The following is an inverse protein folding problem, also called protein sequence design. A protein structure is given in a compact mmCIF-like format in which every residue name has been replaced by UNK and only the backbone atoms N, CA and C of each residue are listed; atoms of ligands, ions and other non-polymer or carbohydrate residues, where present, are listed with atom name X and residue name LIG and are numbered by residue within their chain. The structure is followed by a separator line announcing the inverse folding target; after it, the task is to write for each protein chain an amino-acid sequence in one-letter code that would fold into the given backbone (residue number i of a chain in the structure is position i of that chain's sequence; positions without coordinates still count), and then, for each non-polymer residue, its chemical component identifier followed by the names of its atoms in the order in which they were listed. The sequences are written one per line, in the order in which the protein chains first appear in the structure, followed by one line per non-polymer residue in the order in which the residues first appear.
data_IF_897498938110
#
_entry.id   IF_897498938110
#
_cell.length_a   1.000
_cell.length_b   1.000
_cell.length_c   1.000
_cell.angle_alpha   90.00
_cell.angle_beta   90.00
_cell.angle_gamma   90.00
#
_symmetry.space_group_name_H-M   'P 1'
#
loop_
_entity.id
_entity.type
_entity.pdbx_description
1 polymer ?
#
# COMPACT_ATOMS: atom_id res chain seq x y z
N UNK A 1 9.54 16.50 65.73
CA UNK A 1 9.12 16.91 64.46
C UNK A 1 10.24 16.46 63.45
N UNK A 2 10.20 15.73 62.76
CA UNK A 2 10.52 15.61 61.59
C UNK A 2 9.67 14.15 60.73
N UNK A 3 9.06 15.00 59.81
CA UNK A 3 8.06 14.12 58.68
C UNK A 3 9.10 14.51 57.34
N UNK A 4 9.77 13.30 56.68
CA UNK A 4 10.41 13.72 55.91
C UNK A 4 10.69 11.82 54.77
N UNK A 5 11.17 10.92 55.57
CA UNK A 5 11.09 9.54 54.99
C UNK A 5 9.73 9.57 53.75
N UNK A 6 8.59 9.71 54.40
CA UNK A 6 7.25 8.61 53.46
C UNK A 6 6.66 9.66 51.90
N UNK A 7 7.58 10.62 52.13
CA UNK A 7 7.42 11.72 51.08
C UNK A 7 8.52 11.55 49.44
N UNK A 8 9.69 10.68 49.45
CA UNK A 8 10.60 10.26 49.21
C UNK A 8 10.42 9.21 48.34
N UNK A 9 9.57 8.19 48.74
CA UNK A 9 9.32 6.85 48.08
C UNK A 9 8.30 7.17 47.39
N UNK A 10 7.17 8.03 47.77
CA UNK A 10 5.85 7.89 47.11
C UNK A 10 6.19 8.75 45.03
N UNK A 11 7.57 9.51 45.72
CA UNK A 11 7.54 10.27 44.22
C UNK A 11 8.20 9.28 43.37
N UNK A 12 9.38 8.56 43.60
CA UNK A 12 9.57 7.43 42.64
C UNK A 12 9.08 6.72 42.22
N UNK A 13 7.93 5.97 43.41
CA UNK A 13 6.97 4.79 42.07
C UNK A 13 5.88 5.72 40.99
N UNK A 14 5.70 7.16 41.58
CA UNK A 14 5.05 7.63 40.78
C UNK A 14 5.67 8.43 39.02
N UNK A 15 7.03 8.31 39.34
CA UNK A 15 7.73 8.50 37.98
C UNK A 15 7.94 7.13 37.39
N UNK A 16 8.69 6.05 37.96
CA UNK A 16 8.59 4.91 36.93
C UNK A 16 7.52 4.58 36.83
N UNK A 17 6.10 4.49 37.23
CA UNK A 17 4.77 4.29 36.53
C UNK A 17 4.32 5.36 35.36
N UNK A 18 4.69 6.18 35.30
CA UNK A 18 4.61 7.01 34.04
C UNK A 18 5.94 6.91 33.30
N UNK A 19 7.02 6.38 33.05
CA UNK A 19 7.99 5.89 32.06
C UNK A 19 7.51 4.65 31.95
N UNK A 20 6.65 3.84 32.43
CA UNK A 20 6.26 2.82 31.98
C UNK A 20 5.07 2.79 30.84
N UNK A 21 3.97 3.55 31.27
CA UNK A 21 3.17 3.72 30.52
C UNK A 21 3.35 4.81 29.45
N UNK A 22 4.37 5.45 29.38
CA UNK A 22 4.87 6.07 28.02
C UNK A 22 5.17 5.52 27.31
N UNK A 23 6.22 4.14 27.74
CA UNK A 23 6.80 3.15 26.50
C UNK A 23 5.88 2.31 26.05
N UNK A 24 4.89 2.10 26.86
CA UNK A 24 3.33 1.12 26.70
C UNK A 24 2.46 2.15 25.44
N UNK A 25 2.55 3.28 25.68
CA UNK A 25 1.78 3.82 24.62
C UNK A 25 3.02 3.72 23.61
N UNK A 26 4.15 3.83 23.64
CA UNK A 26 4.91 4.06 21.86
C UNK A 26 5.06 2.71 21.52
N UNK A 27 5.35 1.83 22.37
CA UNK A 27 5.19 0.34 21.62
C UNK A 27 4.06 -0.61 20.87
N UNK A 28 3.01 0.31 21.42
CA UNK A 28 1.42 -0.02 20.73
C UNK A 28 1.60 0.12 19.39
N UNK A 29 2.11 1.79 19.04
CA UNK A 29 2.12 2.59 17.64
C UNK A 29 2.53 1.39 16.88
N UNK A 30 3.77 1.06 17.02
CA UNK A 30 5.02 0.91 16.04
C UNK A 30 4.41 -0.75 15.71
N UNK A 31 4.03 -1.43 16.49
CA UNK A 31 3.56 -2.81 16.39
C UNK A 31 2.12 -2.76 15.48
N UNK A 32 1.25 -2.04 15.48
CA UNK A 32 0.63 -1.91 14.15
C UNK A 32 0.48 -1.66 13.21
N UNK A 33 1.30 -1.12 13.42
CA UNK A 33 1.62 -0.12 11.71
C UNK A 33 2.37 -1.72 11.24
N UNK A 34 3.82 -2.08 11.64
CA UNK A 34 4.35 -3.14 11.33
C UNK A 34 3.45 -4.39 10.86
N UNK A 35 2.46 -4.79 11.43
CA UNK A 35 1.81 -5.51 11.53
C UNK A 35 0.62 -5.56 10.23
N UNK A 36 0.63 -4.11 9.77
CA UNK A 36 -0.50 -4.30 8.95
C UNK A 36 0.27 -3.97 7.52
N UNK A 37 1.36 -3.42 7.50
CA UNK A 37 2.23 -3.27 6.91
C UNK A 37 2.66 -4.86 5.91
N UNK A 38 3.10 -5.53 6.96
CA UNK A 38 2.94 -6.86 6.55
C UNK A 38 1.96 -7.59 5.76
N UNK A 39 0.87 -7.29 6.42
CA UNK A 39 -0.60 -7.73 5.72
C UNK A 39 -0.90 -7.75 4.57
N UNK A 40 -0.38 -5.97 4.19
CA UNK A 40 -0.92 -5.60 3.02
C UNK A 40 0.04 -6.28 2.40
N UNK A 41 1.22 -6.07 2.01
CA UNK A 41 2.29 -6.45 1.34
C UNK A 41 2.08 -8.17 0.85
N UNK A 42 1.06 -9.23 1.63
CA UNK A 42 0.92 -10.70 1.43
C UNK A 42 -0.41 -10.26 0.27
N UNK A 43 -1.42 -9.54 0.85
CA UNK A 43 -2.58 -9.33 0.22
C UNK A 43 -2.65 -8.60 -1.22
N UNK A 44 -1.28 -7.92 -1.30
CA UNK A 44 -1.48 -7.12 -2.66
C UNK A 44 -0.72 -8.37 -3.75
N UNK A 45 0.06 -9.06 -2.98
CA UNK A 45 0.71 -9.87 -4.00
C UNK A 45 -0.64 -10.75 -4.79
N UNK A 46 -0.18 -10.61 -6.23
CA UNK A 46 -0.79 -11.41 -7.72
C UNK A 46 -0.65 -10.59 -8.67
N UNK A 47 -1.73 -11.46 -9.32
CA UNK A 47 -2.07 -10.59 -10.63
C UNK A 47 -3.69 -9.91 -10.36
N UNK A 48 -3.90 -9.14 -11.01
CA UNK A 48 -5.01 -8.23 -10.90
C UNK A 48 -5.74 -7.46 -11.91
N UNK A 49 -7.11 -7.59 -12.57
CA UNK A 49 -7.28 -6.75 -13.63
C UNK A 49 -8.37 -5.42 -13.61
N UNK A 50 -7.99 -4.81 -14.40
CA UNK A 50 -8.96 -3.43 -14.03
C UNK A 50 -10.20 -3.64 -14.08
N UNK A 51 -11.13 -2.73 -13.33
CA UNK A 51 -12.54 -3.00 -12.93
C UNK A 51 -13.13 -1.54 -12.59
N UNK A 52 -12.76 -0.59 -13.13
CA UNK A 52 -13.29 0.94 -12.89
C UNK A 52 -12.85 2.20 -12.32
N UNK A 53 -13.38 2.47 -11.30
CA UNK A 53 -13.07 3.77 -10.45
C UNK A 53 -13.97 3.26 -9.29
N UNK A 54 -14.05 4.25 -7.79
CA UNK A 54 -14.40 3.77 -6.51
C UNK A 54 -15.56 4.27 -7.03
N UNK A 55 -16.31 4.77 -7.29
CA UNK A 55 -17.48 5.50 -8.09
C UNK A 55 -18.06 5.03 -9.00
N UNK A 56 -17.77 4.07 -9.74
CA UNK A 56 -17.91 3.23 -10.84
C UNK A 56 -17.27 2.44 -11.31
N UNK A 57 -17.39 1.20 -10.21
CA UNK A 57 -16.90 -0.29 -10.19
C UNK A 57 -17.27 -0.84 -11.46
N UNK A 58 -16.73 -1.43 -12.18
CA UNK A 58 -17.26 -2.08 -13.46
C UNK A 58 -16.61 -3.59 -13.33
N UNK A 59 -17.57 -4.65 -13.97
CA UNK A 59 -16.79 -6.13 -14.51
C UNK A 59 -15.81 -6.10 -15.28
N UNK A 60 -15.06 -6.72 -14.99
CA UNK A 60 -13.54 -6.51 -15.83
C UNK A 60 -13.96 -7.01 -17.39
N UNK A 61 -13.35 -6.81 -18.28
CA UNK A 61 -13.64 -7.21 -19.20
C UNK A 61 -13.14 -8.61 -19.99
N UNK A 62 -14.17 -9.25 -20.65
CA UNK A 62 -13.29 -11.03 -20.64
C UNK A 62 -12.18 -11.26 -21.05
N UNK A 63 -11.73 -10.06 -22.28
CA UNK A 63 -10.33 -10.58 -22.97
C UNK A 63 -9.86 -8.92 -23.12
N UNK A 64 -8.23 -8.61 -23.25
CA UNK A 64 -7.90 -7.51 -23.49
C UNK A 64 -7.75 -6.38 -22.63
N UNK A 65 -8.47 -6.93 -20.81
CA UNK A 65 -8.27 -6.47 -19.62
C UNK A 65 -6.98 -6.00 -19.43
N UNK A 66 -7.22 -4.76 -19.07
CA UNK A 66 -5.50 -4.27 -18.57
C UNK A 66 -5.25 -5.16 -16.79
N UNK A 67 -3.88 -5.51 -17.31
CA UNK A 67 -3.65 -6.33 -15.87
C UNK A 67 -2.59 -5.66 -15.08
N UNK A 68 -2.67 -6.05 -13.82
CA UNK A 68 -1.45 -5.43 -12.70
C UNK A 68 -1.03 -6.70 -11.99
N UNK A 69 0.15 -6.36 -12.08
CA UNK A 69 0.99 -8.11 -10.81
C UNK A 69 2.15 -6.97 -10.25
N UNK A 70 1.31 -7.59 -8.92
CA UNK A 70 2.52 -7.44 -7.89
C UNK A 70 2.93 -8.74 -7.54
N UNK A 71 4.51 -8.33 -7.25
CA UNK A 71 5.64 -9.45 -6.46
C UNK A 71 5.82 -9.16 -5.52
N UNK A 72 7.07 -9.61 -4.78
CA UNK A 72 7.70 -9.33 -3.53
C UNK A 72 8.04 -7.82 -3.22
N UNK A 73 8.61 -7.40 -4.63
CA UNK A 73 9.67 -6.18 -4.31
C UNK A 73 9.34 -5.26 -5.86
N UNK A 74 8.49 -5.47 -6.60
CA UNK A 74 8.03 -5.43 -7.98
C UNK A 74 6.78 -5.54 -8.80
N UNK A 75 6.41 -4.40 -9.62
CA UNK A 75 5.03 -4.09 -10.10
C UNK A 75 5.73 -4.46 -11.86
N UNK A 76 4.49 -4.66 -12.35
CA UNK A 76 4.18 -3.90 -13.69
C UNK A 76 2.21 -3.98 -13.97
N UNK A 77 2.11 -3.64 -15.07
CA UNK A 77 0.92 -3.19 -15.77
C UNK A 77 1.13 -3.62 -17.36
N UNK A 78 -0.10 -4.37 -17.85
CA UNK A 78 0.33 -4.71 -18.96
C UNK A 78 -1.05 -4.97 -19.83
N UNK A 79 -1.48 -4.60 -21.41
CA UNK A 79 -2.87 -4.50 -21.70
C UNK A 79 -2.14 -5.04 -23.30
N UNK A 80 -3.00 -6.06 -23.59
CA UNK A 80 -3.49 -6.01 -25.07
C UNK A 80 -4.39 -5.57 -25.58
N UNK A 81 -4.60 -5.12 -27.35
CA UNK A 81 -5.48 -5.64 -27.69
C UNK A 81 -6.35 -6.58 -27.71
N UNK A 82 -7.52 -6.58 -27.33
CA UNK A 82 -8.44 -7.53 -27.40
C UNK A 82 -8.81 -8.48 -28.74
N UNK A 83 -8.19 -7.64 -30.24
CA UNK A 83 -8.73 -8.14 -31.43
C UNK A 83 -7.52 -8.70 -31.97
N UNK A 84 -6.42 -8.07 -31.57
CA UNK A 84 -4.99 -8.31 -32.53
C UNK A 84 -4.09 -9.33 -31.46
N UNK A 85 -4.26 -8.74 -30.32
CA UNK A 85 -3.01 -9.46 -29.17
C UNK A 85 -1.67 -8.99 -29.38
N UNK A 86 -1.61 -7.49 -29.65
CA UNK A 86 -0.44 -6.82 -29.18
C UNK A 86 -0.85 -5.88 -28.32
N UNK A 87 0.29 -6.08 -27.93
CA UNK A 87 0.79 -5.40 -26.21
C UNK A 87 0.75 -3.31 -26.97
N UNK A 88 -0.49 -3.25 -26.00
CA UNK A 88 -0.62 -1.62 -26.32
C UNK A 88 -0.43 -0.78 -25.31
N UNK A 89 -0.13 -1.22 -23.95
CA UNK A 89 0.20 -0.59 -22.68
C UNK A 89 1.11 -1.38 -21.86
N UNK A 90 2.26 -1.16 -21.60
CA UNK A 90 2.89 -2.05 -20.44
C UNK A 90 4.06 -1.03 -19.92
N UNK A 91 4.52 -1.10 -18.04
CA UNK A 91 5.27 -0.35 -17.72
C UNK A 91 5.08 -1.20 -16.26
N UNK A 92 6.24 -0.65 -15.67
CA UNK A 92 6.44 -1.58 -14.41
C UNK A 92 8.14 -0.56 -13.94
N UNK A 93 8.16 -1.41 -12.85
CA UNK A 93 9.01 -1.26 -12.22
C UNK A 93 9.52 -1.72 -10.39
N UNK A 94 9.52 -1.20 -9.72
CA UNK A 94 9.72 -1.56 -7.90
C UNK A 94 8.74 -0.44 -7.19
N UNK A 95 8.27 -1.21 -6.03
CA UNK A 95 7.59 -0.87 -5.35
C UNK A 95 7.61 -1.16 -3.69
N UNK A 96 7.29 0.17 -2.54
CA UNK A 96 7.35 -0.51 -1.54
C UNK A 96 6.02 -0.45 -0.93
N UNK A 97 5.69 -0.67 0.00
CA UNK A 97 4.81 -0.27 0.88
C UNK A 97 4.88 0.57 2.24
N UNK A 98 4.89 1.49 2.81
CA UNK A 98 4.46 1.95 4.46
C UNK A 98 3.46 2.18 4.91
N UNK A 99 2.39 1.21 5.89
CA UNK A 99 1.12 1.60 6.48
C UNK A 99 0.33 0.68 5.22
N UNK A 100 -0.57 1.67 5.14
CA UNK A 100 -1.54 1.42 3.67
C UNK A 100 -1.18 2.74 2.16
N UNK A 101 -0.01 2.41 2.34
CA UNK A 101 0.94 3.71 1.23
C UNK A 101 1.20 2.69 0.64
N UNK A 102 1.48 2.86 -0.79
CA UNK A 102 2.54 2.16 -1.85
C UNK A 102 3.43 3.56 -2.64
N UNK A 103 4.55 3.30 -2.52
CA UNK A 103 4.99 3.90 -3.66
C UNK A 103 5.80 2.98 -4.59
N UNK A 104 5.39 3.33 -5.99
CA UNK A 104 6.14 2.95 -7.19
C UNK A 104 6.45 3.93 -8.12
N UNK A 105 7.87 3.08 -8.35
CA UNK A 105 8.46 4.13 -9.50
C UNK A 105 8.77 3.38 -10.54
N UNK A 106 8.52 3.67 -11.53
CA UNK A 106 8.72 3.20 -12.96
C UNK A 106 9.99 3.16 -13.50
N UNK A 107 10.71 2.30 -13.82
CA UNK A 107 11.68 1.58 -14.14
C UNK A 107 12.17 1.24 -15.59
N UNK A 108 10.60 0.97 -16.23
CA UNK A 108 10.97 0.66 -17.82
C UNK A 108 9.20 1.04 -18.45
N UNK A 109 9.49 1.36 -19.85
CA UNK A 109 7.52 1.42 -20.27
C UNK A 109 7.81 1.57 -21.51
N UNK A 110 6.47 0.98 -22.48
CA UNK A 110 6.59 1.02 -23.67
C UNK A 110 6.78 2.65 -24.31
N UNK A 111 6.88 2.82 -25.43
CA UNK A 111 7.17 4.33 -26.18
C UNK A 111 5.56 5.28 -25.22
N UNK A 112 4.23 4.38 -25.39
CA UNK A 112 3.33 5.56 -25.03
C UNK A 112 3.26 5.99 -23.80
N UNK A 113 4.39 5.24 -22.96
CA UNK A 113 4.46 5.99 -21.46
C UNK A 113 5.73 6.01 -21.17
N UNK A 114 6.90 6.06 -21.51
CA UNK A 114 7.70 6.57 -21.69
C UNK A 114 8.64 7.61 -20.86
N UNK A 115 7.42 8.65 -20.98
CA UNK A 115 7.27 9.70 -19.92
C UNK A 115 7.62 9.77 -18.44
N UNK A 116 7.14 8.29 -18.19
CA UNK A 116 6.79 8.22 -17.04
C UNK A 116 8.21 7.63 -16.16
N UNK A 117 8.78 6.92 -17.20
CA UNK A 117 10.18 6.51 -16.62
C UNK A 117 10.76 7.29 -15.25
N UNK A 118 11.28 6.56 -14.37
CA UNK A 118 11.99 7.28 -12.98
C UNK A 118 11.11 8.35 -12.18
N UNK A 119 9.51 8.15 -12.76
CA UNK A 119 8.75 8.80 -11.60
C UNK A 119 8.55 8.14 -10.55
N UNK A 120 7.68 8.46 -10.00
CA UNK A 120 7.53 7.59 -8.52
C UNK A 120 5.97 8.30 -8.00
N UNK A 121 5.12 7.34 -8.51
CA UNK A 121 3.65 7.74 -7.95
C UNK A 121 3.33 6.79 -6.68
N UNK A 122 2.04 7.60 -5.76
CA UNK A 122 2.16 6.91 -4.58
C UNK A 122 0.41 7.08 -4.40
N UNK A 123 0.28 5.84 -3.60
CA UNK A 123 -1.30 5.51 -3.73
C UNK A 123 -1.56 5.21 -2.48
N UNK A 124 -2.97 5.64 -1.80
CA UNK A 124 -3.43 5.00 -0.51
C UNK A 124 -3.91 3.09 -1.39
N UNK A 125 -3.70 2.58 -0.59
CA UNK A 125 -4.14 0.61 -1.08
C UNK A 125 -5.36 0.28 0.31
N UNK A 126 -5.96 0.12 -0.34
CA UNK A 126 -7.19 -0.64 0.71
C UNK A 126 -7.30 -2.42 -0.25
N UNK A 127 -7.34 -3.57 0.61
CA UNK A 127 -7.53 -4.61 0.25
C UNK A 127 -8.40 -5.57 0.79
N UNK A 128 -9.38 -5.94 0.04
CA UNK A 128 -11.02 -6.24 0.59
C UNK A 128 -11.08 -7.53 -0.20
N UNK A 129 -10.57 -8.94 0.56
CA UNK A 129 -10.68 -10.43 -0.20
C UNK A 129 -9.97 -10.04 -1.86
N UNK A 130 -10.56 -10.03 -2.93
CA UNK A 130 -10.60 -10.45 -4.28
C UNK A 130 -10.68 -8.42 -5.00
N UNK A 131 -11.02 -8.06 -4.25
CA UNK A 131 -10.92 -6.62 -4.70
C UNK A 131 -9.83 -5.55 -3.89
N UNK A 132 -8.68 -4.69 -4.66
CA UNK A 132 -8.34 -3.83 -4.30
C UNK A 132 -8.49 -2.83 -4.82
N UNK A 133 -8.36 -1.32 -4.04
CA UNK A 133 -8.46 -0.14 -4.56
C UNK A 133 -7.20 0.89 -4.33
N UNK A 134 -6.50 1.98 -5.47
CA UNK A 134 -5.65 2.66 -4.78
C UNK A 134 -6.51 4.21 -5.60
N UNK A 135 -5.94 5.02 -4.14
CA UNK A 135 -6.27 6.71 -4.60
C UNK A 135 -4.86 7.17 -4.66
N UNK A 136 -4.72 8.04 -5.70
CA UNK A 136 -4.05 8.59 -6.29
C UNK A 136 -3.19 9.54 -5.13
N UNK A 137 -2.40 9.66 -4.98
CA UNK A 137 -1.67 10.84 -3.99
C UNK A 137 -0.56 11.81 -4.65
N UNK A 138 -1.77 12.87 -5.22
CA UNK A 138 -1.31 13.73 -6.07
C UNK A 138 -0.74 13.28 -7.54
N UNK A 139 -1.74 12.37 -8.13
CA UNK A 139 -1.81 11.48 -9.08
C UNK A 139 -3.46 11.51 -9.48
N UNK A 140 -3.79 11.10 -11.01
CA UNK A 140 -4.92 11.05 -10.92
C UNK A 140 -5.87 9.62 -11.25
N UNK A 141 -4.56 8.58 -10.90
CA UNK A 141 -4.91 7.34 -11.02
C UNK A 141 -5.29 6.70 -9.97
N UNK A 142 -6.76 6.68 -9.64
CA UNK A 142 -8.25 6.67 -8.42
C UNK A 142 -8.61 5.06 -9.32
N UNK A 143 -8.18 3.85 -8.64
CA UNK A 143 -8.51 2.51 -9.57
C UNK A 143 -9.54 1.56 -8.60
N UNK A 144 -10.48 0.89 -9.16
CA UNK A 144 -10.65 -0.41 -8.79
C UNK A 144 -10.01 -1.53 -9.54
N UNK A 145 -9.77 -2.67 -8.83
CA UNK A 145 -8.99 -3.90 -9.40
C UNK A 145 -9.42 -4.89 -8.95
N UNK A 146 -9.70 -6.10 -9.44
CA UNK A 146 -10.66 -7.53 -9.26
C UNK A 146 -9.03 -8.85 -9.31
N UNK A 147 -9.07 -9.05 -8.53
CA UNK A 147 -8.41 -10.19 -8.66
C UNK A 147 -8.49 -11.72 -9.43
N UNK A 148 -7.46 -12.07 -10.65
CA UNK A 148 -7.75 -13.15 -11.65
C UNK A 148 -7.21 -14.02 -10.55
N UNK A 149 -7.81 -14.98 -10.86
CA UNK A 149 -8.15 -16.52 -10.16
C UNK A 149 -7.94 -17.59 -11.35
#
# INVERSE_FOLDING_TARGET
MSPQLGLRAAALVVFVAVLTMLRQAQGQKDQGGEEKRSQLARDLVGTWVWAGTPDKPEEPPKSGGRLKFFTGTHWNITQADPQTGVVIFHHGGTYSIDGDETSETIKYANENTAELIKQTNKFKIKVEGDTYTQVGQGNPYTEVWKRLK
#
